data_IF_984402568990
#
_entry.id   IF_984402568990
#
_cell.length_a   1.000
_cell.length_b   1.000
_cell.length_c   1.000
_cell.angle_alpha   90.00
_cell.angle_beta   90.00
_cell.angle_gamma   90.00
#
_symmetry.space_group_name_H-M   'P 1'
#
loop_
_entity.id
_entity.type
_entity.pdbx_description
1 polymer ?
#
# COMPACT_ATOMS: atom_id res chain seq x y z
N UNK A 1 -41.67 -26.12 -7.62
CA UNK A 1 -40.51 -26.30 -7.81
C UNK A 1 -39.26 -25.96 -7.13
N UNK A 2 -38.66 -26.91 -6.48
CA UNK A 2 -37.36 -26.54 -5.64
C UNK A 2 -36.05 -26.50 -5.77
N UNK A 3 -35.91 -24.87 -5.99
CA UNK A 3 -34.63 -23.78 -6.62
C UNK A 3 -33.59 -24.22 -5.88
N UNK A 4 -33.37 -25.73 -6.55
CA UNK A 4 -31.46 -25.89 -6.56
C UNK A 4 -31.02 -24.53 -5.99
N UNK A 5 -30.81 -24.21 -4.65
CA UNK A 5 -28.86 -23.06 -4.49
C UNK A 5 -27.76 -24.18 -4.64
N UNK A 6 -27.51 -23.94 -5.63
CA UNK A 6 -26.58 -24.32 -5.42
C UNK A 6 -25.23 -23.81 -4.83
N UNK A 7 -24.65 -24.44 -3.74
CA UNK A 7 -23.32 -23.83 -2.57
C UNK A 7 -22.62 -22.99 -3.28
N UNK A 8 -22.36 -21.71 -3.31
CA UNK A 8 -21.19 -21.12 -3.66
C UNK A 8 -20.35 -21.43 -3.92
N UNK A 9 -19.25 -22.12 -4.88
CA UNK A 9 -18.43 -22.23 -4.66
C UNK A 9 -17.39 -21.79 -3.90
N UNK A 10 -16.79 -22.36 -2.96
CA UNK A 10 -16.03 -21.70 -2.08
C UNK A 10 -14.61 -21.32 -3.00
N UNK A 11 -14.45 -20.02 -3.46
CA UNK A 11 -13.24 -19.62 -3.89
C UNK A 11 -11.73 -20.10 -3.42
N UNK A 12 -11.77 -20.81 -4.21
CA UNK A 12 -9.85 -21.24 -3.53
C UNK A 12 -9.09 -19.90 -3.67
N UNK A 13 -9.31 -18.75 -3.95
CA UNK A 13 -8.45 -18.28 -4.03
C UNK A 13 -9.54 -16.58 -3.80
N UNK A 14 -8.95 -16.01 -2.81
CA UNK A 14 -9.40 -14.51 -2.28
C UNK A 14 -8.41 -13.35 -2.81
N UNK A 15 -8.46 -12.74 -3.43
CA UNK A 15 -7.65 -11.91 -3.56
C UNK A 15 -8.00 -10.13 -3.65
N UNK A 16 -7.23 -9.30 -2.86
CA UNK A 16 -7.37 -7.65 -2.59
C UNK A 16 -7.69 -7.72 -4.23
N UNK A 17 -8.86 -7.09 -4.64
CA UNK A 17 -9.07 -6.61 -5.61
C UNK A 17 -9.53 -4.60 -5.23
N UNK A 18 -8.70 -3.81 -5.59
CA UNK A 18 -9.29 -2.35 -5.53
C UNK A 18 -10.28 -1.76 -6.70
N UNK A 19 -11.21 -1.18 -6.98
CA UNK A 19 -12.05 -0.99 -8.07
C UNK A 19 -11.21 0.65 -8.45
N UNK A 20 -11.28 0.95 -9.84
CA UNK A 20 -10.39 2.13 -10.08
C UNK A 20 -11.14 3.62 -9.59
N UNK A 21 -12.43 3.60 -9.41
CA UNK A 21 -13.18 4.55 -8.49
C UNK A 21 -12.51 4.87 -7.13
N UNK A 22 -12.50 3.61 -6.53
CA UNK A 22 -12.11 3.74 -4.82
C UNK A 22 -10.08 3.95 -5.17
N UNK A 23 -9.99 3.42 -5.78
CA UNK A 23 -8.30 4.26 -5.99
C UNK A 23 -7.96 5.51 -6.21
N UNK A 24 -9.02 5.81 -7.64
CA UNK A 24 -8.93 7.48 -7.68
C UNK A 24 -9.32 8.75 -6.73
N UNK A 25 -10.42 8.00 -5.94
CA UNK A 25 -10.34 8.93 -4.60
C UNK A 25 -9.75 8.49 -3.62
N UNK A 26 -8.97 7.28 -3.01
CA UNK A 26 -7.71 7.37 -2.37
C UNK A 26 -6.19 8.39 -2.68
N UNK A 27 -6.33 8.30 -4.20
CA UNK A 27 -5.23 8.82 -4.72
C UNK A 27 -5.43 10.94 -4.77
N UNK A 28 -6.74 11.11 -4.84
CA UNK A 28 -7.14 12.35 -5.05
C UNK A 28 -6.72 13.04 -3.18
N UNK A 29 -7.44 11.83 -2.09
CA UNK A 29 -7.46 12.14 -0.82
C UNK A 29 -5.92 12.51 -0.33
N UNK A 30 -4.91 11.69 -0.75
CA UNK A 30 -3.50 12.22 -0.91
C UNK A 30 -2.92 13.42 -1.03
N UNK A 31 -3.71 13.39 -2.10
CA UNK A 31 -2.63 14.61 -2.78
C UNK A 31 -3.67 16.17 -2.28
N UNK A 32 -4.79 15.92 -1.72
CA UNK A 32 -5.41 17.33 -0.74
C UNK A 32 -4.37 17.14 0.89
N UNK A 33 -4.41 16.17 1.20
CA UNK A 33 -3.27 16.16 2.27
C UNK A 33 -2.11 16.37 2.13
N UNK A 34 -1.39 16.14 1.23
CA UNK A 34 -0.04 16.74 0.94
C UNK A 34 -0.40 18.38 0.57
N UNK A 35 -1.56 18.92 -0.40
CA UNK A 35 -1.94 20.38 -0.75
C UNK A 35 -1.79 20.82 1.08
N UNK A 36 -2.92 20.58 1.92
CA UNK A 36 -3.35 21.39 3.05
C UNK A 36 -2.22 21.01 4.01
N UNK A 37 -0.91 20.56 3.40
CA UNK A 37 0.66 19.91 4.22
C UNK A 37 -0.15 19.72 5.95
N UNK A 38 -0.83 19.17 5.83
CA UNK A 38 -1.38 17.86 7.16
C UNK A 38 0.41 16.97 7.40
N UNK A 39 0.06 17.35 9.12
CA UNK A 39 1.23 16.99 9.53
C UNK A 39 1.69 15.39 9.66
N UNK A 40 3.50 15.62 9.06
CA UNK A 40 3.80 13.68 8.62
C UNK A 40 3.52 12.89 9.54
N UNK A 41 3.35 13.25 10.81
CA UNK A 41 3.23 11.88 12.09
C UNK A 41 2.07 11.55 12.10
N UNK A 42 0.83 12.45 11.39
CA UNK A 42 -0.76 11.95 11.47
C UNK A 42 -1.10 10.97 9.88
N UNK A 43 -0.40 11.41 9.20
CA UNK A 43 -0.33 10.81 7.83
C UNK A 43 0.52 9.57 8.09
N UNK A 44 1.85 9.59 8.32
CA UNK A 44 2.39 8.07 9.27
C UNK A 44 1.51 7.41 9.72
N UNK A 45 0.63 7.65 11.12
CA UNK A 45 0.19 6.63 11.65
C UNK A 45 -1.38 6.15 10.77
N UNK A 46 -1.89 6.95 10.70
CA UNK A 46 -3.21 6.80 9.32
C UNK A 46 -2.69 5.85 7.91
N UNK A 47 -1.64 5.62 7.58
CA UNK A 47 -0.77 5.16 6.51
C UNK A 47 -0.72 3.70 7.47
N UNK A 48 0.51 3.50 8.59
CA UNK A 48 0.68 2.47 8.94
C UNK A 48 -0.45 1.76 10.16
N UNK A 49 -1.71 2.34 9.96
CA UNK A 49 -3.24 1.47 10.82
C UNK A 49 -3.20 1.13 9.61
N UNK A 50 -3.78 1.52 8.37
CA UNK A 50 -4.35 0.56 7.22
C UNK A 50 -3.74 -0.41 6.60
N UNK A 51 -1.95 -0.55 6.49
CA UNK A 51 -1.53 -1.53 6.70
C UNK A 51 -1.67 -2.57 7.51
N UNK A 52 -1.24 -2.51 9.08
CA UNK A 52 -1.57 -3.58 10.01
C UNK A 52 -3.02 -3.72 9.83
N UNK A 53 -4.02 -2.77 9.63
CA UNK A 53 -5.73 -3.76 9.12
C UNK A 53 -6.30 -4.32 8.42
N UNK A 54 -5.12 -4.60 6.98
CA UNK A 54 -4.87 -5.05 6.08
C UNK A 54 -4.26 -6.48 5.99
N UNK A 55 -4.95 -7.59 6.30
CA UNK A 55 -4.40 -8.74 6.66
C UNK A 55 -3.86 -9.16 4.66
N UNK A 56 -4.77 -9.20 3.80
CA UNK A 56 -4.20 -9.81 2.73
C UNK A 56 -2.92 -8.75 1.85
N UNK A 57 -2.69 -8.09 2.25
CA UNK A 57 -1.04 -7.06 2.00
C UNK A 57 -0.43 -7.77 2.44
N UNK A 58 0.61 -8.59 1.34
CA UNK A 58 1.91 -9.13 2.28
C UNK A 58 2.74 -8.70 2.32
N UNK A 59 3.16 -8.01 0.75
CA UNK A 59 4.15 -7.23 0.53
C UNK A 59 4.29 -5.89 0.18
N UNK A 60 4.88 -5.05 -0.04
CA UNK A 60 5.02 -3.41 -0.07
C UNK A 60 5.84 -2.98 -1.04
N UNK A 61 5.99 -2.12 -2.39
CA UNK A 61 6.89 -2.17 -3.25
C UNK A 61 7.29 -0.56 -2.59
N UNK A 62 8.32 0.02 -2.18
CA UNK A 62 9.07 1.48 -1.99
C UNK A 62 9.24 2.21 -3.24
N UNK A 63 8.51 2.97 -3.61
CA UNK A 63 9.03 3.54 -5.29
C UNK A 63 9.13 4.99 -5.28
N UNK A 64 10.32 5.40 -5.56
CA UNK A 64 10.50 7.36 -5.76
C UNK A 64 11.63 7.05 -7.05
N UNK A 65 11.82 8.22 -6.97
CA UNK A 65 12.39 8.92 -8.20
C UNK A 65 13.51 9.63 -7.74
N UNK A 66 14.89 9.16 -8.31
CA UNK A 66 16.20 9.96 -7.76
C UNK A 66 16.32 11.69 -8.55
N UNK A 67 17.48 12.28 -8.68
CA UNK A 67 17.45 13.63 -9.33
C UNK A 67 17.23 13.58 -10.69
N UNK A 68 17.82 12.63 -11.45
CA UNK A 68 17.82 12.45 -12.30
C UNK A 68 16.28 12.27 -13.11
N UNK A 69 15.69 11.54 -12.47
CA UNK A 69 14.23 11.06 -12.69
C UNK A 69 14.13 9.37 -13.00
N UNK A 70 15.30 9.00 -12.21
CA UNK A 70 15.34 7.40 -12.83
C UNK A 70 14.34 6.82 -11.66
N UNK A 71 13.38 5.93 -11.62
CA UNK A 71 12.33 5.17 -10.72
C UNK A 71 13.02 4.15 -10.09
N UNK A 72 12.98 3.88 -8.75
CA UNK A 72 13.71 3.39 -8.22
C UNK A 72 12.77 2.36 -7.13
N UNK A 73 13.08 0.65 -7.00
CA UNK A 73 12.09 0.25 -6.71
C UNK A 73 12.63 -0.82 -5.29
N UNK A 74 11.92 -0.59 -4.60
CA UNK A 74 12.56 -1.56 -3.67
C UNK A 74 11.62 -2.59 -2.39
N UNK A 75 11.49 -4.08 -2.45
CA UNK A 75 10.49 -4.88 -2.59
C UNK A 75 10.71 -5.09 -0.41
N UNK A 76 9.52 -4.78 0.02
CA UNK A 76 9.93 -5.29 1.61
C UNK A 76 9.02 -6.39 1.61
N UNK A 77 8.92 -6.90 2.77
CA UNK A 77 7.69 -7.94 3.75
C UNK A 77 7.09 -6.53 4.70
N UNK A 78 5.75 -6.98 4.43
CA UNK A 78 4.58 -5.86 5.68
C UNK A 78 4.95 -5.88 6.96
N UNK A 79 5.73 -7.54 7.67
CA UNK A 79 5.77 -7.38 8.62
C UNK A 79 6.97 -6.62 9.39
N UNK A 80 8.34 -6.88 8.43
CA UNK A 80 9.64 -5.93 8.11
C UNK A 80 9.36 -4.54 8.04
N UNK A 81 8.55 -4.10 7.41
CA UNK A 81 8.22 -3.16 7.16
C UNK A 81 7.53 -2.41 8.34
N UNK A 82 6.49 -2.55 8.56
CA UNK A 82 5.86 -2.36 10.25
C UNK A 82 6.73 -2.05 11.34
N UNK A 83 7.61 -2.91 11.56
CA UNK A 83 8.44 -3.60 12.62
C UNK A 83 10.09 -1.93 12.33
N UNK A 84 9.75 -1.42 11.01
CA UNK A 84 11.21 -1.32 10.83
C UNK A 84 11.06 -0.34 10.25
N UNK A 85 9.98 0.87 10.04
CA UNK A 85 9.73 1.82 9.29
C UNK A 85 10.33 3.12 9.30
N UNK A 86 10.90 3.22 10.47
CA UNK A 86 11.72 4.47 11.56
C UNK A 86 13.21 4.08 11.15
N UNK A 87 13.78 2.86 10.47
CA UNK A 87 15.01 2.81 9.82
C UNK A 87 14.75 1.75 8.83
N UNK A 88 14.61 1.88 8.04
CA UNK A 88 14.86 1.77 6.53
C UNK A 88 15.84 2.27 5.95
N UNK A 89 17.50 1.58 5.87
CA UNK A 89 18.00 1.98 4.68
C UNK A 89 17.96 1.25 3.50
N UNK A 90 18.64 2.41 2.64
CA UNK A 90 19.34 1.99 1.69
C UNK A 90 20.63 2.37 1.21
N UNK A 91 20.63 1.68 0.21
CA UNK A 91 22.52 2.28 -0.12
C UNK A 91 22.09 3.03 -0.96
N UNK A 92 21.81 4.31 -0.77
CA UNK A 92 22.21 5.45 -1.87
C UNK A 92 23.64 5.86 -2.84
N UNK A 93 24.68 5.32 -3.09
CA UNK A 93 26.09 4.41 -3.22
C UNK A 93 25.74 4.51 -4.59
N UNK A 94 24.43 3.50 -4.81
CA UNK A 94 24.08 2.21 -5.98
C UNK A 94 23.63 3.45 -6.94
N UNK A 95 22.81 4.45 -6.37
CA UNK A 95 22.29 5.54 -7.35
C UNK A 95 23.09 6.77 -7.60
N UNK A 96 23.53 6.66 -8.87
CA UNK A 96 24.09 7.67 -9.69
C UNK A 96 23.38 8.65 -10.37
#
# INVERSE_FOLDING_TARGET
MSSTTLPAGTELRDFLTLPYSELEEMNLRAKAQRQERVPLRALQEERLNYLAAEPRIKALTVLFSDLEGRLHMLDYDKKFLLRSHDNLTFDGSSIR
#
